data_IF_559584784965
#
_entry.id   IF_559584784965
#
_cell.length_a   1.000
_cell.length_b   1.000
_cell.length_c   1.000
_cell.angle_alpha   90.00
_cell.angle_beta   90.00
_cell.angle_gamma   90.00
#
_symmetry.space_group_name_H-M   'P 1'
#
loop_
_entity.id
_entity.type
_entity.pdbx_description
1 polymer ?
#
# COMPACT_ATOMS: atom_id res chain seq x y z
N UNK A 1 10.29 -30.55 -11.20
CA UNK A 1 9.17 -30.77 -11.14
C UNK A 1 8.70 -29.62 -10.49
N UNK A 2 7.74 -28.75 -10.78
CA UNK A 2 6.96 -27.36 -10.61
C UNK A 2 6.21 -27.93 -9.20
N UNK A 3 7.18 -27.26 -8.01
CA UNK A 3 6.46 -27.00 -6.66
C UNK A 3 4.72 -26.42 -6.70
N UNK A 4 3.67 -27.34 -6.05
CA UNK A 4 2.12 -26.38 -5.82
C UNK A 4 2.61 -25.45 -5.09
N UNK A 5 1.83 -24.61 -5.77
CA UNK A 5 1.26 -23.28 -4.74
C UNK A 5 1.23 -23.89 -3.31
N UNK A 6 2.04 -23.26 -2.26
CA UNK A 6 2.14 -23.54 -1.10
C UNK A 6 0.70 -22.63 -0.34
N UNK A 7 0.08 -22.84 0.61
CA UNK A 7 -0.74 -21.28 1.39
C UNK A 7 0.10 -20.04 1.54
N UNK A 8 1.43 -20.13 1.66
CA UNK A 8 2.09 -18.59 1.95
C UNK A 8 2.57 -18.42 0.44
N UNK A 9 2.37 -18.79 -0.50
CA UNK A 9 2.05 -18.47 -1.94
C UNK A 9 0.94 -18.27 -2.27
N UNK A 10 -0.05 -18.35 -1.96
CA UNK A 10 -1.27 -17.77 -2.23
C UNK A 10 -1.62 -16.83 -1.35
N UNK A 11 -1.19 -16.58 -0.40
CA UNK A 11 -1.51 -15.14 0.76
C UNK A 11 -0.57 -13.88 0.20
N UNK A 12 0.37 -14.63 0.14
CA UNK A 12 1.01 -13.17 -0.93
C UNK A 12 0.60 -12.55 -1.90
N UNK A 13 -0.18 -14.05 -3.20
CA UNK A 13 -0.97 -13.58 -4.20
C UNK A 13 -1.79 -13.16 -3.78
N UNK A 14 -2.61 -13.39 -2.64
CA UNK A 14 -3.64 -12.14 -2.01
C UNK A 14 -3.72 -10.95 -1.80
N UNK A 15 -2.28 -10.58 -0.94
CA UNK A 15 -1.78 -9.76 -0.91
C UNK A 15 -1.20 -8.53 -1.85
N UNK A 16 -0.79 -9.36 -3.05
CA UNK A 16 -0.28 -8.77 -4.58
C UNK A 16 -1.55 -7.98 -5.10
N UNK A 17 -2.76 -8.83 -4.99
CA UNK A 17 -3.85 -8.19 -5.61
C UNK A 17 -4.77 -7.20 -4.58
N UNK A 18 -4.57 -7.85 -3.52
CA UNK A 18 -5.21 -6.21 -2.79
C UNK A 18 -4.50 -5.20 -2.84
N UNK A 19 -3.18 -5.08 -2.81
CA UNK A 19 -2.65 -3.78 -3.51
C UNK A 19 -2.94 -3.37 -4.88
N UNK A 20 -2.88 -4.36 -6.12
CA UNK A 20 -3.34 -3.70 -7.18
C UNK A 20 -4.47 -3.31 -7.16
N UNK A 21 -5.32 -3.68 -6.55
CA UNK A 21 -6.98 -2.92 -6.83
C UNK A 21 -7.15 -2.12 -6.19
N UNK A 22 -6.54 -1.77 -5.01
CA UNK A 22 -6.34 -0.70 -4.53
C UNK A 22 -5.56 0.54 -5.08
N UNK A 23 -5.01 0.46 -6.60
CA UNK A 23 -4.26 1.43 -7.29
C UNK A 23 -5.25 2.25 -8.10
N UNK A 24 -6.09 1.74 -8.51
CA UNK A 24 -7.24 2.37 -9.12
C UNK A 24 -7.96 3.17 -8.10
N UNK A 25 -8.23 2.34 -7.12
CA UNK A 25 -9.26 2.86 -6.09
C UNK A 25 -8.49 4.50 -5.18
N UNK A 26 -6.84 4.57 -5.22
CA UNK A 26 -6.27 5.71 -5.01
C UNK A 26 -6.81 6.58 -6.06
N UNK A 27 -6.09 6.51 -7.14
CA UNK A 27 -6.21 7.07 -8.40
C UNK A 27 -7.17 7.77 -8.46
N UNK A 28 -8.66 7.29 -8.18
CA UNK A 28 -10.26 7.68 -8.24
C UNK A 28 -10.63 8.72 -7.38
N UNK A 29 -9.94 8.08 -6.19
CA UNK A 29 -10.77 8.90 -5.10
C UNK A 29 -9.71 10.45 -5.07
N UNK A 30 -8.62 10.11 -5.63
CA UNK A 30 -7.47 11.34 -5.54
C UNK A 30 -8.30 12.72 -6.52
N UNK A 31 -8.83 12.33 -7.77
CA UNK A 31 -9.58 13.15 -8.67
C UNK A 31 -10.85 13.30 -7.91
N UNK A 32 -11.59 12.36 -7.20
CA UNK A 32 -13.11 12.83 -7.22
C UNK A 32 -12.73 13.42 -5.41
N UNK A 33 -12.08 13.31 -4.53
CA UNK A 33 -12.53 14.11 -3.45
C UNK A 33 -11.14 14.52 -2.89
N UNK A 34 -9.92 13.96 -3.31
CA UNK A 34 -8.56 14.64 -2.76
C UNK A 34 -8.46 16.24 -3.31
N UNK A 35 -7.94 16.20 -4.40
CA UNK A 35 -8.06 17.43 -5.41
C UNK A 35 -8.96 18.05 -5.25
N UNK A 36 -10.12 18.45 -5.22
CA UNK A 36 -11.12 19.22 -5.47
C UNK A 36 -11.47 19.54 -4.25
N UNK A 37 -11.10 18.86 -2.96
CA UNK A 37 -10.64 19.70 -1.07
C UNK A 37 -9.82 20.65 -1.46
N UNK A 38 -8.55 19.92 -1.75
CA UNK A 38 -7.32 20.98 -1.35
C UNK A 38 -7.29 22.07 -2.15
N UNK A 39 -7.95 22.18 -3.35
CA UNK A 39 -7.36 23.42 -4.63
C UNK A 39 -8.65 23.98 -3.86
N UNK A 40 -9.41 23.65 -3.21
CA UNK A 40 -11.17 24.92 -2.57
C UNK A 40 -10.57 25.25 -1.66
N UNK A 41 -9.41 24.72 -0.93
CA UNK A 41 -9.38 25.20 0.23
C UNK A 41 -8.07 25.77 0.94
N UNK A 42 -7.06 25.50 -0.35
CA UNK A 42 -5.13 25.63 0.03
C UNK A 42 -4.94 26.48 -0.81
N UNK A 43 -5.70 27.55 -1.87
CA UNK A 43 -4.71 28.59 -2.78
C UNK A 43 -4.92 29.95 -2.21
N UNK A 44 -5.38 30.44 -0.80
CA UNK A 44 -4.96 31.84 -0.52
C UNK A 44 -3.67 32.29 -0.22
N UNK A 45 -2.76 31.56 -0.17
CA UNK A 45 -1.19 32.16 0.46
C UNK A 45 -0.52 31.13 -0.87
N UNK A 46 1.00 32.03 -0.68
CA UNK A 46 1.83 31.15 -1.36
C UNK A 46 2.49 29.57 -0.82
N UNK A 47 2.70 29.46 0.88
CA UNK A 47 2.44 28.45 1.82
C UNK A 47 1.69 27.37 1.45
N UNK A 48 -0.14 27.95 1.69
CA UNK A 48 -1.08 26.98 0.80
C UNK A 48 -0.89 26.24 -0.20
N UNK A 49 -0.25 26.94 -1.79
CA UNK A 49 0.25 26.84 -2.62
C UNK A 49 1.00 25.56 -2.25
N UNK A 50 2.29 25.66 -1.95
CA UNK A 50 2.99 24.62 -1.35
C UNK A 50 2.36 22.86 -0.59
N UNK A 51 1.70 23.30 0.38
CA UNK A 51 0.96 22.66 0.99
C UNK A 51 0.02 21.81 -0.38
N UNK A 52 -0.53 22.32 -0.91
CA UNK A 52 -1.50 21.48 -2.22
C UNK A 52 -0.65 20.96 -3.11
N UNK A 53 0.68 21.35 -3.36
CA UNK A 53 1.60 20.58 -4.50
C UNK A 53 2.23 19.56 -3.43
N UNK A 54 2.42 19.26 -2.48
CA UNK A 54 3.31 18.21 -1.78
C UNK A 54 1.87 17.36 -0.93
N UNK A 55 0.49 17.53 -0.86
CA UNK A 55 -0.67 16.65 -0.70
C UNK A 55 -0.63 15.71 -1.82
N UNK A 56 -0.62 16.63 -3.25
CA UNK A 56 -0.68 15.71 -4.33
C UNK A 56 0.30 14.79 -4.90
N UNK A 57 1.57 15.36 -4.41
CA UNK A 57 3.09 14.52 -5.20
C UNK A 57 2.93 13.63 -3.90
N UNK A 58 2.45 13.58 -2.69
CA UNK A 58 2.78 12.56 -1.47
C UNK A 58 1.53 11.42 -1.98
N UNK A 59 0.42 12.27 -2.64
CA UNK A 59 -0.98 10.78 -2.85
C UNK A 59 -0.48 10.03 -4.25
N UNK A 60 0.07 11.03 -5.34
CA UNK A 60 0.62 10.33 -6.42
C UNK A 60 1.92 9.07 -5.63
N UNK A 61 3.20 9.84 -5.16
CA UNK A 61 3.54 8.59 -4.59
C UNK A 61 3.45 7.63 -3.72
N UNK A 62 2.74 7.83 -2.97
CA UNK A 62 1.87 6.88 -2.75
C UNK A 62 0.64 5.58 -3.26
N UNK A 63 0.50 5.84 -4.36
CA UNK A 63 -0.12 5.14 -5.90
C UNK A 63 0.72 4.40 -6.66
N UNK A 64 2.41 5.20 -6.60
CA UNK A 64 3.75 3.73 -7.15
C UNK A 64 3.97 3.05 -5.35
N UNK A 65 3.76 3.58 -4.47
CA UNK A 65 4.59 2.67 -3.34
C UNK A 65 3.33 1.37 -3.32
N UNK A 66 2.06 1.47 -3.68
CA UNK A 66 1.07 0.63 -3.50
C UNK A 66 1.58 -0.08 -4.53
N UNK A 67 1.64 0.21 -5.86
CA UNK A 67 1.79 -0.43 -7.03
C UNK A 67 3.00 -1.39 -7.06
N UNK A 68 4.25 -0.52 -6.15
CA UNK A 68 5.46 -1.12 -6.08
C UNK A 68 5.25 -2.74 -4.79
N UNK A 69 4.56 -2.28 -3.90
CA UNK A 69 3.94 -3.41 -3.25
C UNK A 69 2.95 -4.54 -3.66
N UNK A 70 2.24 -4.37 -4.89
CA UNK A 70 1.81 -5.16 -5.43
C UNK A 70 2.73 -6.37 -6.24
N UNK A 71 4.08 -5.72 -7.20
CA UNK A 71 4.86 -6.66 -7.55
C UNK A 71 5.72 -7.07 -6.64
N UNK A 72 6.24 -6.21 -5.83
CA UNK A 72 6.67 -7.06 -4.69
C UNK A 72 6.40 -8.29 -4.22
N UNK A 73 4.93 -8.46 -3.60
CA UNK A 73 4.37 -9.51 -3.39
C UNK A 73 3.97 -10.62 -4.68
N UNK A 74 3.52 -10.09 -5.21
CA UNK A 74 4.00 -11.24 -6.21
C UNK A 74 5.11 -11.80 -6.63
N UNK A 75 6.30 -11.42 -6.42
CA UNK A 75 7.18 -12.04 -6.75
C UNK A 75 7.57 -12.64 -5.16
N UNK A 76 7.03 -12.28 -4.11
CA UNK A 76 7.78 -13.11 -2.88
C UNK A 76 6.58 -14.33 -2.82
N UNK A 77 5.21 -14.30 -3.96
CA UNK A 77 4.81 -15.59 -4.13
C UNK A 77 5.05 -16.92 -4.43
N UNK A 78 6.26 -16.26 -5.32
CA UNK A 78 7.63 -17.34 -6.16
C UNK A 78 8.59 -17.46 -5.72
N UNK A 79 8.85 -16.56 -4.85
CA UNK A 79 10.38 -17.09 -3.93
C UNK A 79 9.75 -17.67 -2.97
N UNK A 80 9.01 -17.71 -2.16
CA UNK A 80 8.78 -18.13 -0.79
C UNK A 80 9.30 -17.28 0.33
N UNK A 81 8.41 -15.93 -0.10
CA UNK A 81 9.12 -14.51 0.67
C UNK A 81 9.87 -13.71 0.79
N UNK A 82 10.08 -12.49 1.01
CA UNK A 82 11.82 -11.69 0.87
C UNK A 82 12.84 -12.81 0.99
N UNK A 83 13.84 -12.59 0.76
CA UNK A 83 15.02 -13.62 0.58
C UNK A 83 16.42 -12.78 0.67
N UNK A 84 16.54 -11.82 0.63
CA UNK A 84 17.39 -10.79 0.70
C UNK A 84 17.24 -9.91 1.96
N UNK A 85 18.52 -9.15 2.09
CA UNK A 85 17.95 -8.42 3.40
C UNK A 85 17.15 -6.93 3.01
N UNK A 86 17.77 -5.84 2.02
CA UNK A 86 16.91 -5.19 1.35
C UNK A 86 15.22 -5.87 0.92
N UNK A 87 15.11 -6.76 0.98
CA UNK A 87 13.61 -7.10 0.83
C UNK A 87 12.60 -7.24 1.89
N UNK A 88 13.82 -8.26 2.64
CA UNK A 88 12.98 -8.48 4.53
C UNK A 88 12.92 -6.50 5.01
N UNK A 89 13.85 -5.81 4.90
CA UNK A 89 13.88 -4.16 5.25
C UNK A 89 12.80 -3.34 4.40
N UNK A 90 12.14 -3.53 3.63
CA UNK A 90 11.17 -3.45 2.80
C UNK A 90 9.79 -3.88 3.48
N UNK A 91 10.03 -5.38 3.47
CA UNK A 91 8.59 -5.78 3.71
C UNK A 91 8.34 -5.71 5.36
N UNK A 92 9.29 -4.77 6.49
CA UNK A 92 9.06 -4.50 7.30
C UNK A 92 8.74 -2.98 7.47
N UNK A 93 9.43 -2.36 6.21
CA UNK A 93 8.63 -1.13 5.59
C UNK A 93 7.54 -0.72 5.81
N UNK A 94 6.58 -1.61 4.72
CA UNK A 94 5.76 -1.80 4.16
C UNK A 94 4.67 -1.97 5.31
N UNK A 95 4.90 -3.06 6.35
CA UNK A 95 3.78 -4.13 7.60
C UNK A 95 4.06 -2.87 9.07
N UNK A 96 5.05 -1.97 8.89
CA UNK A 96 5.36 -1.45 10.34
C UNK A 96 5.03 0.47 9.77
N UNK A 97 5.27 0.49 8.21
CA UNK A 97 4.69 1.74 8.10
C UNK A 97 3.13 2.07 7.73
N UNK A 98 2.51 0.90 6.88
CA UNK A 98 1.16 0.33 6.49
C UNK A 98 0.26 0.40 8.03
N UNK A 99 1.16 -0.28 9.14
CA UNK A 99 0.08 -0.56 10.46
C UNK A 99 0.08 1.33 10.41
N UNK A 100 1.43 2.19 10.78
CA UNK A 100 1.43 2.95 11.71
C UNK A 100 0.58 4.49 10.60
N UNK A 101 0.35 4.46 9.25
CA UNK A 101 -0.14 5.17 8.28
C UNK A 101 -1.51 4.77 9.01
N UNK A 102 -2.20 3.60 8.67
CA UNK A 102 -3.55 3.16 9.03
C UNK A 102 -4.17 3.45 10.25
N UNK A 103 -3.98 3.95 10.80
CA UNK A 103 -4.53 3.79 12.48
C UNK A 103 -4.83 4.95 12.19
N UNK A 104 -4.92 6.12 11.40
CA UNK A 104 -5.74 7.29 11.53
C UNK A 104 -6.93 7.02 10.12
N UNK A 105 -6.84 6.24 9.71
CA UNK A 105 -8.13 5.58 9.19
C UNK A 105 -8.90 4.96 10.14
N UNK A 106 -8.53 3.94 10.54
CA UNK A 106 -8.74 3.18 12.22
C UNK A 106 -9.48 4.36 13.15
N UNK A 107 -9.30 5.38 13.36
CA UNK A 107 -9.23 6.52 14.44
C UNK A 107 -10.90 7.21 13.56
N UNK A 108 -10.85 7.05 12.10
CA UNK A 108 -11.70 8.05 11.43
C UNK A 108 -12.71 7.18 10.86
N UNK A 109 -12.99 5.71 11.35
CA UNK A 109 -13.90 4.57 11.22
C UNK A 109 -13.58 4.31 9.36
N UNK A 110 -12.98 4.45 8.96
CA UNK A 110 -12.69 4.33 7.77
C UNK A 110 -11.64 3.23 7.14
N UNK A 111 -12.51 2.28 6.73
CA UNK A 111 -11.98 1.26 6.64
C UNK A 111 -11.18 -0.02 5.37
N UNK A 112 -11.88 1.29 4.79
CA UNK A 112 -11.36 0.69 3.22
C UNK A 112 -10.16 0.62 2.61
N UNK A 113 -9.00 1.79 3.03
CA UNK A 113 -7.57 1.69 3.16
C UNK A 113 -6.91 0.78 3.81
N UNK A 114 -7.50 0.39 4.79
CA UNK A 114 -7.07 -0.73 5.49
C UNK A 114 -6.85 -2.39 4.82
N UNK A 115 -7.50 -2.36 3.90
CA UNK A 115 -7.29 -3.64 2.93
C UNK A 115 -5.45 -3.58 2.74
N UNK A 116 -5.25 -2.63 1.93
CA UNK A 116 -3.82 -2.14 1.47
C UNK A 116 -2.68 -2.18 2.59
N UNK A 117 -3.07 -1.15 3.52
CA UNK A 117 -2.62 -0.82 4.70
C UNK A 117 -2.08 -2.23 5.82
N UNK A 118 -3.33 -2.78 6.17
CA UNK A 118 -3.01 -3.86 7.18
C UNK A 118 -3.29 -5.28 6.91
N UNK A 119 -4.77 -5.78 6.12
CA UNK A 119 -4.78 -6.57 5.41
C UNK A 119 -3.59 -7.48 4.42
N UNK A 120 -3.17 -6.47 3.67
CA UNK A 120 -2.21 -7.27 2.46
C UNK A 120 -0.98 -7.99 2.99
N UNK A 121 -0.28 -6.31 3.58
CA UNK A 121 1.46 -6.93 4.62
C UNK A 121 1.03 -8.41 5.95
N UNK A 122 -0.12 -8.24 6.32
CA UNK A 122 -0.29 -8.68 7.52
C UNK A 122 -0.36 -10.85 6.75
N UNK A 123 -1.16 -10.63 5.74
CA UNK A 123 -1.46 -11.97 4.96
C UNK A 123 0.07 -12.00 4.75
N UNK A 124 0.79 -11.46 4.11
CA UNK A 124 2.27 -11.31 3.09
C UNK A 124 3.41 -11.71 4.78
N UNK A 125 3.19 -11.41 6.12
CA UNK A 125 3.49 -12.09 7.39
C UNK A 125 3.35 -12.74 7.18
N UNK A 126 2.21 -13.97 7.10
CA UNK A 126 1.56 -14.83 7.41
C UNK A 126 1.49 -16.23 6.80
N UNK A 127 1.84 -15.53 5.47
CA UNK A 127 2.67 -16.07 4.18
C UNK A 127 3.95 -16.50 4.30
N UNK A 128 4.53 -15.76 4.51
CA UNK A 128 5.95 -15.93 5.15
C UNK A 128 6.92 -16.90 6.22
N UNK A 129 5.38 -16.65 7.24
CA UNK A 129 5.79 -17.65 7.99
C UNK A 129 5.61 -19.25 8.10
N UNK A 130 5.23 -19.40 6.81
CA UNK A 130 4.38 -21.02 6.62
C UNK A 130 4.95 -21.09 5.32
N UNK A 131 6.48 -20.77 5.02
CA UNK A 131 7.27 -20.95 4.18
C UNK A 131 8.66 -21.75 4.61
#
# INVERSE_FOLDING_TARGET
MADLPTIGSYLFKTAALLNAISVPGHIIYGWKHLDPVLHSTLTHTSEHRVADACANVGWDHMTVGILTAAILNYRWSMTRGPQQTDEKIIFWSLLVGGWYVGRRFWSLREYRPLGCLWVAPVAGLIGWSLV
#
